data_IF_631727096865
#
_entry.id   IF_631727096865
#
_cell.length_a   1.000
_cell.length_b   1.000
_cell.length_c   1.000
_cell.angle_alpha   90.00
_cell.angle_beta   90.00
_cell.angle_gamma   90.00
#
_symmetry.space_group_name_H-M   'P 1'
#
loop_
_entity.id
_entity.type
_entity.pdbx_description
1 polymer ?
#
# COMPACT_ATOMS: atom_id res chain seq x y z
N UNK A 1 -16.58 15.57 -9.48
CA UNK A 1 -14.91 15.99 -8.86
C UNK A 1 -15.25 17.35 -8.09
N UNK A 2 -15.71 17.08 -6.73
CA UNK A 2 -16.20 18.09 -5.59
C UNK A 2 -15.33 18.55 -5.26
N UNK A 3 -15.09 19.71 -4.94
CA UNK A 3 -13.86 20.18 -3.96
C UNK A 3 -12.21 18.98 -4.44
N UNK A 4 -12.22 18.58 -5.56
CA UNK A 4 -10.77 18.17 -5.67
C UNK A 4 -10.88 16.85 -4.94
N UNK A 5 -11.72 15.76 -5.00
CA UNK A 5 -11.99 14.95 -4.39
C UNK A 5 -12.81 14.10 -5.34
N UNK A 6 -12.99 12.89 -5.46
CA UNK A 6 -13.62 11.87 -6.38
C UNK A 6 -15.09 11.14 -6.00
N UNK A 7 -15.89 11.44 -6.33
CA UNK A 7 -16.94 10.57 -5.90
C UNK A 7 -17.42 9.35 -6.67
N UNK A 8 -17.72 7.98 -6.56
CA UNK A 8 -17.68 6.88 -7.42
C UNK A 8 -19.03 6.59 -6.85
N UNK A 9 -19.47 7.21 -8.17
CA UNK A 9 -21.19 7.12 -8.42
C UNK A 9 -21.62 5.48 -8.65
N UNK A 10 -20.72 4.60 -9.11
CA UNK A 10 -20.92 3.36 -9.54
C UNK A 10 -19.61 2.83 -9.99
N UNK A 11 -19.61 1.48 -9.91
CA UNK A 11 -18.56 0.24 -10.16
C UNK A 11 -18.98 -0.95 -11.09
N UNK A 12 -18.84 -1.30 -12.46
CA UNK A 12 -19.43 -2.22 -12.96
C UNK A 12 -18.06 -3.61 -13.01
N UNK A 13 -17.97 -4.47 -11.82
CA UNK A 13 -17.15 -5.29 -10.95
C UNK A 13 -17.07 -6.31 -12.50
N UNK A 14 -17.97 -6.16 -13.61
CA UNK A 14 -17.54 -7.87 -14.38
C UNK A 14 -17.71 -9.00 -13.86
N UNK A 15 -17.38 -10.00 -14.55
CA UNK A 15 -17.93 -11.70 -14.11
C UNK A 15 -16.33 -11.92 -13.68
N UNK A 16 -15.47 -11.52 -13.20
CA UNK A 16 -14.16 -12.09 -13.04
C UNK A 16 -14.53 -11.99 -11.64
N UNK A 17 -14.74 -10.69 -11.09
CA UNK A 17 -14.64 -10.10 -9.85
C UNK A 17 -15.29 -11.30 -8.79
N UNK A 18 -16.64 -11.78 -9.22
CA UNK A 18 -17.59 -13.14 -8.59
C UNK A 18 -16.45 -14.10 -8.12
N UNK A 19 -15.04 -14.44 -8.80
CA UNK A 19 -14.49 -15.48 -7.84
C UNK A 19 -13.18 -14.80 -7.53
N UNK A 20 -12.87 -15.69 -6.23
CA UNK A 20 -11.12 -15.77 -6.19
C UNK A 20 -9.78 -15.75 -7.07
N UNK A 21 -9.24 -15.01 -7.30
CA UNK A 21 -7.96 -15.15 -7.99
C UNK A 21 -7.01 -16.13 -7.00
N UNK A 22 -6.83 -17.95 -8.41
CA UNK A 22 -6.01 -18.48 -7.57
C UNK A 22 -4.73 -18.20 -8.26
N UNK A 23 -3.87 -18.56 -7.29
CA UNK A 23 -2.22 -18.74 -7.63
C UNK A 23 -2.05 -20.13 -7.80
N UNK A 24 -1.12 -20.41 -9.35
CA UNK A 24 -1.16 -21.40 -9.33
C UNK A 24 0.61 -21.52 -9.76
N UNK A 25 0.78 -22.44 -9.91
CA UNK A 25 2.89 -23.05 -10.26
C UNK A 25 3.32 -22.70 -11.30
N UNK A 26 2.65 -21.78 -12.32
CA UNK A 26 3.19 -20.50 -13.02
C UNK A 26 2.73 -19.68 -12.76
N UNK A 27 1.97 -19.25 -11.84
CA UNK A 27 2.27 -17.58 -11.71
C UNK A 27 3.17 -17.31 -10.23
N UNK A 28 3.72 -18.65 -9.84
CA UNK A 28 4.87 -18.66 -8.51
C UNK A 28 6.50 -19.03 -9.58
N UNK A 29 6.26 -19.56 -10.93
CA UNK A 29 7.44 -19.46 -11.30
C UNK A 29 7.60 -18.02 -12.35
N UNK A 30 6.52 -17.55 -12.56
CA UNK A 30 6.25 -15.84 -13.42
C UNK A 30 7.19 -14.78 -12.22
N UNK A 31 6.30 -14.99 -11.15
CA UNK A 31 7.39 -14.12 -9.62
C UNK A 31 8.06 -14.51 -9.49
N UNK A 32 8.79 -15.29 -9.57
CA UNK A 32 10.15 -15.73 -8.85
C UNK A 32 11.59 -14.43 -9.11
N UNK A 33 11.18 -13.80 -10.29
CA UNK A 33 12.11 -13.28 -10.68
C UNK A 33 12.20 -11.74 -10.62
N UNK A 34 10.69 -11.53 -9.60
CA UNK A 34 10.22 -10.54 -8.89
C UNK A 34 11.12 -10.02 -7.95
N UNK A 35 11.80 -8.84 -7.88
CA UNK A 35 11.85 -8.64 -6.24
C UNK A 35 10.57 -7.88 -5.25
N UNK A 36 9.84 -7.27 -5.79
CA UNK A 36 8.47 -6.48 -5.14
C UNK A 36 7.51 -7.30 -5.77
N UNK A 37 6.04 -8.08 -5.14
CA UNK A 37 5.19 -8.42 -5.82
C UNK A 37 4.18 -7.82 -4.65
N UNK A 38 3.05 -6.86 -5.53
CA UNK A 38 2.28 -5.72 -5.16
C UNK A 38 1.04 -6.68 -5.54
N UNK A 39 -0.03 -6.77 -4.54
CA UNK A 39 -1.21 -6.97 -4.43
C UNK A 39 -2.39 -5.66 -3.44
N UNK A 40 -3.37 -5.75 -3.59
CA UNK A 40 -4.55 -5.44 -3.08
C UNK A 40 -5.50 -5.85 -2.18
N UNK A 41 -6.44 -5.24 -1.15
CA UNK A 41 -7.80 -5.61 -1.12
C UNK A 41 -8.86 -5.95 -1.66
N UNK A 42 -8.81 -5.51 -2.78
CA UNK A 42 -9.44 -5.31 -4.41
C UNK A 42 -9.21 -6.56 -4.93
N UNK A 43 -8.15 -7.51 -5.30
CA UNK A 43 -7.87 -8.21 -6.04
C UNK A 43 -8.40 -9.75 -5.64
N UNK A 44 -8.72 -10.11 -4.51
CA UNK A 44 -9.52 -10.91 -3.78
C UNK A 44 -8.06 -12.15 -3.80
N UNK A 45 -6.95 -11.73 -3.54
CA UNK A 45 -5.76 -12.65 -3.65
C UNK A 45 -5.75 -13.30 -1.96
N UNK A 46 -6.26 -12.48 -0.94
CA UNK A 46 -6.21 -12.77 0.61
C UNK A 46 -6.13 -14.24 1.09
N UNK A 47 -6.86 -15.38 0.65
CA UNK A 47 -7.00 -16.54 0.93
C UNK A 47 -5.55 -17.56 0.19
N UNK A 48 -5.36 -16.49 -0.54
CA UNK A 48 -4.09 -17.67 -1.65
C UNK A 48 -2.70 -17.09 -1.29
N UNK A 49 -2.93 -15.32 -0.57
CA UNK A 49 -1.60 -14.68 0.01
C UNK A 49 -0.33 -16.17 0.34
N UNK A 50 -0.45 -17.16 1.02
CA UNK A 50 -0.20 -17.57 1.67
C UNK A 50 1.33 -18.62 0.49
N UNK A 51 0.77 -18.56 -0.43
CA UNK A 51 1.62 -19.19 -1.32
C UNK A 51 2.72 -18.37 -1.70
N UNK A 52 2.27 -17.08 -2.28
CA UNK A 52 3.48 -15.86 -2.52
C UNK A 52 4.62 -16.09 -0.98
N UNK A 53 4.54 -16.69 -0.08
CA UNK A 53 5.85 -16.98 0.90
C UNK A 53 6.72 -17.59 0.66
N UNK A 54 6.66 -18.48 -0.49
CA UNK A 54 7.68 -19.73 -1.09
C UNK A 54 8.68 -18.48 -2.15
N UNK A 55 8.65 -17.01 -2.35
CA UNK A 55 9.29 -16.32 -3.12
C UNK A 55 10.18 -15.52 -2.41
N UNK A 56 11.37 -15.16 -2.61
CA UNK A 56 12.55 -14.46 -2.55
C UNK A 56 11.95 -13.01 -2.59
N UNK A 57 10.73 -12.38 -3.31
CA UNK A 57 10.53 -11.37 -3.56
C UNK A 57 9.57 -10.75 -2.10
N UNK A 58 9.63 -9.65 -2.02
CA UNK A 58 8.68 -8.71 -0.81
C UNK A 58 7.51 -8.67 -1.36
N UNK A 59 6.20 -9.22 -0.65
CA UNK A 59 4.92 -9.18 -0.72
C UNK A 59 4.39 -8.00 0.17
N UNK A 60 3.60 -7.12 -0.85
CA UNK A 60 3.18 -5.87 -0.17
C UNK A 60 1.56 -5.69 -0.55
N UNK A 61 0.99 -5.36 0.74
CA UNK A 61 -0.60 -5.40 0.24
C UNK A 61 -0.91 -3.94 0.51
N UNK A 62 -1.63 -3.52 -0.08
CA UNK A 62 -3.15 -2.30 -0.23
C UNK A 62 -4.40 -2.56 0.06
N UNK A 63 -4.64 -2.52 1.61
CA UNK A 63 -5.96 -2.55 2.58
C UNK A 63 -7.02 -1.24 1.96
N UNK A 64 -6.31 -0.41 1.29
CA UNK A 64 -7.36 1.23 1.25
C UNK A 64 -7.99 1.33 2.46
N UNK A 65 -8.76 2.11 2.54
CA UNK A 65 -9.70 2.45 3.64
C UNK A 65 -10.60 2.09 4.22
N UNK A 66 -11.14 0.99 3.62
CA UNK A 66 -12.47 0.23 4.03
C UNK A 66 -12.30 -0.79 5.27
N UNK A 67 -13.73 -0.67 5.61
CA UNK A 67 -13.22 -1.43 7.52
C UNK A 67 -13.39 -3.02 7.27
N UNK A 68 -14.12 -3.65 6.19
CA UNK A 68 -13.72 -4.74 5.87
C UNK A 68 -12.61 -5.16 5.82
N UNK A 69 -11.60 -5.24 5.64
CA UNK A 69 -10.32 -5.41 5.50
C UNK A 69 -9.27 -5.33 6.54
N UNK A 70 -9.71 -4.59 7.38
CA UNK A 70 -9.26 -4.29 8.92
C UNK A 70 -9.60 -5.05 9.97
N UNK A 71 -10.66 -6.35 9.76
CA UNK A 71 -11.14 -6.74 10.32
C UNK A 71 -9.78 -7.66 10.71
N UNK A 72 -10.10 -8.37 12.25
CA UNK A 72 -8.99 -9.06 13.14
C UNK A 72 -8.97 -10.63 12.05
N UNK A 73 -10.24 -11.36 11.62
CA UNK A 73 -9.92 -12.33 10.43
C UNK A 73 -9.11 -12.22 9.54
N UNK A 74 -9.43 -10.81 8.46
CA UNK A 74 -8.63 -10.56 7.66
C UNK A 74 -7.17 -10.45 7.97
N UNK A 75 -6.96 -9.77 8.46
CA UNK A 75 -5.35 -8.94 8.83
C UNK A 75 -4.71 -10.58 9.44
N UNK A 76 -5.41 -11.81 10.40
CA UNK A 76 -4.69 -12.83 10.57
C UNK A 76 -4.30 -14.01 9.30
N UNK A 77 -4.87 -13.73 8.31
CA UNK A 77 -5.01 -14.73 7.15
C UNK A 77 -3.91 -13.59 6.30
N UNK A 78 -3.76 -12.06 6.63
CA UNK A 78 -3.06 -11.63 5.69
C UNK A 78 -1.47 -10.92 6.22
N UNK A 79 -1.97 -10.59 6.85
CA UNK A 79 -0.73 -10.15 7.40
C UNK A 79 0.97 -11.02 7.95
N UNK A 80 0.46 -12.45 7.98
CA UNK A 80 1.81 -13.45 8.21
C UNK A 80 3.10 -12.96 7.11
N UNK A 81 2.23 -12.82 5.85
CA UNK A 81 3.21 -12.95 4.49
C UNK A 81 3.65 -11.53 3.94
N UNK A 82 3.40 -10.46 4.74
CA UNK A 82 3.93 -9.15 4.40
C UNK A 82 4.85 -8.69 4.57
N UNK A 83 5.75 -8.45 3.63
CA UNK A 83 6.98 -7.61 4.24
C UNK A 83 6.17 -5.86 4.64
N UNK A 84 5.01 -5.47 3.45
CA UNK A 84 4.52 -4.40 3.90
C UNK A 84 3.44 -4.43 3.87
N UNK A 85 2.40 -4.12 4.63
CA UNK A 85 1.12 -3.53 4.45
C UNK A 85 0.46 -1.55 4.48
N UNK A 86 0.10 -1.48 3.58
CA UNK A 86 0.04 -0.23 3.41
C UNK A 86 -1.72 0.10 3.57
N UNK A 87 -2.60 1.18 4.39
CA UNK A 87 -3.66 1.55 5.00
C UNK A 87 -4.10 3.24 4.64
N UNK A 88 -5.11 3.65 4.14
CA UNK A 88 -5.42 4.89 4.30
C UNK A 88 -6.25 5.51 5.41
N UNK A 89 -5.55 6.10 6.22
CA UNK A 89 -5.67 6.64 7.76
C UNK A 89 -6.18 7.76 7.92
N UNK A 90 -6.41 8.74 6.82
CA UNK A 90 -6.90 10.43 6.88
C UNK A 90 -7.96 10.38 7.91
N UNK A 91 -8.83 9.81 7.45
CA UNK A 91 -9.89 9.84 8.95
C UNK A 91 -9.76 9.66 10.77
N UNK A 92 -8.79 9.21 10.62
CA UNK A 92 -8.61 8.74 12.30
C UNK A 92 -6.87 9.43 12.88
N UNK A 93 -7.34 9.84 13.97
CA UNK A 93 -6.36 10.40 14.71
C UNK A 93 -4.77 10.08 14.71
N UNK A 94 -3.54 10.95 15.49
CA UNK A 94 -2.42 9.84 15.00
C UNK A 94 -1.95 8.90 15.57
N UNK A 95 -2.49 9.06 17.02
CA UNK A 95 -2.54 8.04 18.35
C UNK A 95 -3.34 6.92 17.89
N UNK A 96 -4.46 6.93 17.44
CA UNK A 96 -5.43 6.19 17.08
C UNK A 96 -4.78 5.00 15.74
N UNK A 97 -4.11 5.85 14.36
CA UNK A 97 -2.92 5.24 13.89
C UNK A 97 -2.12 4.50 14.66
N UNK A 98 -1.64 4.93 15.48
CA UNK A 98 0.02 4.35 16.26
C UNK A 98 -0.26 3.12 16.35
N UNK A 99 -1.89 2.95 17.30
CA UNK A 99 -2.12 1.37 18.05
C UNK A 99 -2.71 1.26 16.75
N UNK A 100 -3.34 1.33 15.78
CA UNK A 100 -3.48 0.57 14.99
C UNK A 100 -2.45 -0.49 14.12
N UNK A 101 -1.03 0.45 13.94
CA UNK A 101 -0.12 0.46 13.05
C UNK A 101 0.67 -0.92 14.16
N UNK A 102 0.96 -0.79 15.26
CA UNK A 102 1.19 -1.55 16.29
C UNK A 102 0.44 -3.31 16.17
N UNK A 103 -0.75 -2.96 16.87
CA UNK A 103 -1.79 -4.06 16.21
C UNK A 103 -2.01 -4.99 14.98
N UNK A 104 -1.75 -4.33 13.33
CA UNK A 104 -1.62 -4.74 12.63
C UNK A 104 0.24 -5.86 12.51
N UNK A 105 0.89 -4.88 12.86
CA UNK A 105 2.22 -5.66 12.91
C UNK A 105 2.09 -6.76 13.96
N UNK A 106 1.31 -6.76 15.02
CA UNK A 106 1.18 -8.20 15.71
C UNK A 106 0.55 -8.58 15.56
N UNK A 107 -0.16 -9.04 14.05
CA UNK A 107 -0.86 -10.12 13.24
C UNK A 107 -0.04 -10.14 12.25
N UNK A 108 1.43 -10.01 12.43
CA UNK A 108 2.75 -10.27 11.54
C UNK A 108 2.94 -10.04 10.72
N UNK A 109 2.70 -8.61 9.98
CA UNK A 109 2.55 -7.53 9.04
C UNK A 109 4.37 -6.97 9.78
N UNK A 110 5.13 -7.20 8.45
CA UNK A 110 6.48 -6.74 8.89
C UNK A 110 6.61 -5.44 9.45
N UNK A 111 6.31 -4.90 8.06
CA UNK A 111 6.16 -3.03 8.42
C UNK A 111 4.93 -2.67 7.67
N UNK A 112 4.24 -1.53 8.40
CA UNK A 112 3.29 -1.03 8.34
C UNK A 112 3.30 0.29 8.16
N UNK A 113 2.19 0.84 7.28
CA UNK A 113 2.43 2.47 5.89
C UNK A 113 0.86 2.64 6.33
N UNK A 114 0.50 3.73 7.19
CA UNK A 114 -0.54 4.47 7.51
C UNK A 114 -0.15 5.68 6.37
N UNK A 115 -1.22 6.27 4.89
CA UNK A 115 -1.04 7.55 4.21
C UNK A 115 -2.04 8.46 5.26
N UNK A 116 -1.87 9.62 5.50
CA UNK A 116 -2.87 10.45 5.95
C UNK A 116 -3.30 11.78 4.71
N UNK A 117 -3.25 11.67 4.00
CA UNK A 117 -3.45 12.63 2.49
C UNK A 117 -2.67 13.75 3.02
N UNK A 118 -3.10 15.05 2.90
CA UNK A 118 -2.50 16.17 3.73
C UNK A 118 -1.68 16.22 4.63
N UNK A 119 -1.75 15.42 5.72
CA UNK A 119 -1.14 15.23 6.50
C UNK A 119 0.29 14.26 6.72
N UNK A 120 0.02 13.60 5.34
CA UNK A 120 1.64 12.94 5.59
C UNK A 120 1.37 11.78 5.28
N UNK A 121 2.39 10.61 6.19
CA UNK A 121 2.37 9.34 6.39
C UNK A 121 2.90 9.43 7.50
N UNK A 122 2.65 8.01 8.12
CA UNK A 122 3.57 7.22 9.10
C UNK A 122 3.94 5.77 9.16
N UNK A 123 4.93 5.25 9.41
CA UNK A 123 5.25 3.90 8.57
C UNK A 123 5.82 3.49 10.21
N UNK A 124 5.67 2.35 10.56
CA UNK A 124 6.34 1.46 11.91
C UNK A 124 6.62 0.37 11.59
N UNK A 125 8.34 -0.04 11.45
CA UNK A 125 8.99 -1.40 11.31
C UNK A 125 9.06 -2.68 12.69
N UNK A 126 7.85 -2.37 13.54
CA UNK A 126 7.80 -2.81 14.69
C UNK A 126 8.95 -2.37 16.20
N UNK A 127 10.14 -1.51 15.54
CA UNK A 127 10.13 -0.54 16.80
C UNK A 127 10.11 0.69 16.62
N UNK A 128 9.92 1.50 15.90
CA UNK A 128 10.13 3.14 15.94
C UNK A 128 9.30 3.23 14.93
N UNK A 129 8.23 4.50 15.07
CA UNK A 129 7.73 5.15 14.02
C UNK A 129 8.09 6.19 13.24
N UNK A 130 8.37 6.34 12.12
CA UNK A 130 8.87 7.51 11.36
C UNK A 130 7.76 8.03 10.93
N UNK A 131 7.57 9.48 10.84
CA UNK A 131 7.11 10.28 10.00
C UNK A 131 7.18 10.55 8.76
N UNK A 132 6.46 11.11 7.84
CA UNK A 132 6.57 11.20 6.55
C UNK A 132 5.73 12.59 6.49
N UNK A 133 6.47 13.17 6.14
CA UNK A 133 5.73 15.09 5.68
C UNK A 133 5.04 14.65 4.12
N UNK A 134 3.82 15.41 4.05
CA UNK A 134 3.31 15.72 2.77
C UNK A 134 3.84 16.34 1.84
N UNK A 135 4.23 16.01 0.21
CA UNK A 135 4.87 16.95 -0.21
C UNK A 135 3.29 17.92 -0.67
N UNK A 136 3.01 19.07 -0.26
CA UNK A 136 1.80 19.26 -0.62
C UNK A 136 1.72 20.16 -1.68
N UNK A 137 0.44 19.88 -2.76
CA UNK A 137 0.32 20.57 -3.97
C UNK A 137 -1.12 20.53 -3.76
N UNK A 138 -1.34 21.81 -4.53
CA UNK A 138 -3.06 22.03 -5.57
C UNK A 138 -3.38 20.99 -6.35
N UNK A 139 -3.59 19.84 -5.59
CA UNK A 139 -4.23 18.78 -6.66
C UNK A 139 -5.32 19.10 -7.53
N UNK A 140 -4.94 18.34 -9.08
CA UNK A 140 -6.23 18.72 -9.94
C UNK A 140 -6.52 16.82 -9.88
N UNK A 141 -5.97 16.00 -9.22
CA UNK A 141 -6.93 14.53 -9.36
C UNK A 141 -5.77 13.79 -8.66
N UNK A 142 -6.64 13.58 -7.33
CA UNK A 142 -5.86 12.47 -6.38
C UNK A 142 -5.64 11.10 -6.35
N UNK A 143 -6.82 10.34 -8.23
CA UNK A 143 -6.56 8.86 -8.26
C UNK A 143 -5.53 8.88 -8.45
N UNK A 144 -5.00 7.47 -7.86
CA UNK A 144 -3.80 6.74 -7.74
C UNK A 144 -2.42 7.52 -7.24
N UNK A 145 -3.18 8.29 -6.33
CA UNK A 145 -1.86 8.97 -5.02
C UNK A 145 -1.40 7.86 -4.19
N UNK A 146 -2.04 7.18 -3.15
CA UNK A 146 -1.64 6.05 -2.74
C UNK A 146 -0.51 4.98 -3.52
N UNK A 147 -1.60 4.48 -4.54
CA UNK A 147 -0.63 3.55 -5.73
C UNK A 147 0.68 4.30 -6.01
N UNK A 148 1.27 5.24 -6.54
CA UNK A 148 1.66 5.92 -6.52
C UNK A 148 2.95 6.07 -5.81
N UNK A 149 2.81 6.90 -4.18
CA UNK A 149 3.16 6.87 -2.87
C UNK A 149 4.18 5.39 -3.05
N UNK A 150 3.21 4.11 -3.16
CA UNK A 150 3.60 3.05 -2.33
C UNK A 150 4.63 2.74 -3.52
N UNK A 151 4.31 2.96 -4.69
CA UNK A 151 5.21 1.85 -5.52
C UNK A 151 6.97 2.87 -5.71
N UNK A 152 6.77 4.33 -5.34
CA UNK A 152 7.46 4.88 -5.07
C UNK A 152 8.56 4.82 -4.07
N UNK A 153 7.70 4.31 -2.64
CA UNK A 153 8.45 3.87 -1.64
C UNK A 153 9.44 2.49 -2.00
N UNK A 154 8.54 2.18 -2.58
CA UNK A 154 8.97 0.54 -2.60
C UNK A 154 10.51 0.45 -3.52
N UNK A 155 10.39 1.50 -4.37
CA UNK A 155 11.54 1.86 -5.63
C UNK A 155 12.46 1.88 -4.18
N UNK A 156 12.30 3.20 -3.54
CA UNK A 156 13.65 3.96 -2.86
C UNK A 156 13.97 2.88 -1.86
N UNK A 157 13.38 2.07 -1.51
CA UNK A 157 13.84 0.79 -0.44
C UNK A 157 14.75 -0.22 -0.34
N UNK A 158 14.17 -0.45 -1.92
CA UNK A 158 14.72 -1.75 -3.03
C UNK A 158 16.52 -1.29 -3.59
N UNK A 159 16.44 0.02 -3.98
CA UNK A 159 17.21 0.79 -4.37
C UNK A 159 18.50 1.03 -3.23
N UNK A 160 17.44 1.22 -2.13
CA UNK A 160 18.28 1.49 -0.51
C UNK A 160 19.18 0.18 -0.20
N UNK A 161 18.86 -1.02 -0.65
CA UNK A 161 19.29 -2.18 0.08
C UNK A 161 18.35 -3.41 0.31
N UNK A 162 17.39 -2.84 0.35
CA UNK A 162 15.99 -3.38 1.19
C UNK A 162 16.32 -4.86 0.89
N UNK A 163 15.65 -5.95 1.41
CA UNK A 163 15.44 -7.49 0.64
C UNK A 163 14.06 -8.02 2.15
N UNK A 164 13.74 -8.93 1.20
CA UNK A 164 12.53 -9.54 1.82
C UNK A 164 13.77 -10.44 3.42
N UNK A 165 12.47 -9.93 4.51
CA UNK A 165 13.90 -10.46 5.81
C UNK A 165 14.32 -9.36 6.64
N UNK A 166 14.66 -8.20 5.64
CA UNK A 166 15.59 -7.37 6.26
C UNK A 166 15.03 -6.45 7.31
N UNK A 167 15.72 -6.36 8.25
CA UNK A 167 15.07 -4.83 9.41
C UNK A 167 15.66 -3.74 8.76
N UNK A 168 15.02 -2.49 8.71
CA UNK A 168 14.42 -1.45 7.90
C UNK A 168 15.21 -0.22 8.86
N UNK A 169 15.99 0.41 8.66
CA UNK A 169 17.17 1.51 9.39
C UNK A 169 15.73 2.60 8.98
N UNK A 170 15.89 3.70 9.98
CA UNK A 170 15.02 4.79 10.37
C UNK A 170 15.28 5.87 9.19
N UNK A 171 16.53 5.92 8.87
CA UNK A 171 16.91 6.74 8.26
C UNK A 171 17.07 6.37 6.47
N UNK A 172 16.76 4.93 6.04
CA UNK A 172 16.05 4.78 5.05
C UNK A 172 14.98 4.56 4.45
N UNK A 173 13.87 4.23 5.68
CA UNK A 173 12.75 4.83 5.92
C UNK A 173 11.96 6.11 5.85
N UNK A 174 13.05 7.21 6.28
CA UNK A 174 12.46 8.23 6.15
C UNK A 174 13.11 9.18 4.53
N UNK A 175 13.75 8.46 4.49
CA UNK A 175 14.71 9.06 2.58
C UNK A 175 13.13 8.13 2.12
N UNK A 176 13.07 7.15 1.84
CA UNK A 176 12.10 6.60 1.21
C UNK A 176 10.72 7.29 1.57
N UNK A 177 10.26 7.86 2.18
CA UNK A 177 8.92 8.34 2.69
C UNK A 177 9.17 9.87 1.78
N UNK A 178 9.95 10.34 1.88
CA UNK A 178 10.32 11.40 1.59
C UNK A 178 10.07 11.50 -0.09
N UNK A 179 10.79 10.40 -1.08
CA UNK A 179 10.84 10.63 -2.05
C UNK A 179 9.35 9.84 -2.90
N UNK A 180 8.54 9.11 -1.97
CA UNK A 180 7.23 8.74 -2.24
C UNK A 180 6.48 9.92 -2.47
N UNK A 181 6.34 11.00 -0.81
CA UNK A 181 5.68 12.02 -1.29
C UNK A 181 6.06 12.84 -2.40
N UNK A 182 6.95 13.30 -2.90
CA UNK A 182 7.32 14.03 -3.76
C UNK A 182 6.70 13.13 -5.32
N UNK A 183 7.08 11.76 -5.19
CA UNK A 183 6.45 11.55 -6.96
C UNK A 183 4.79 11.33 -6.78
N UNK A 184 4.34 11.00 -5.35
CA UNK A 184 2.55 11.28 -5.20
C UNK A 184 2.29 12.28 -5.62
N UNK A 185 2.71 13.51 -4.75
CA UNK A 185 2.38 14.96 -5.37
C UNK A 185 2.36 14.77 -6.65
N UNK A 186 3.60 14.93 -7.87
CA UNK A 186 3.51 15.08 -8.91
C UNK A 186 2.68 14.18 -9.75
N UNK A 187 1.72 13.01 -9.33
CA UNK A 187 0.97 12.22 -10.00
C UNK A 187 -0.27 12.80 -9.42
N UNK A 188 -0.50 13.72 -8.92
CA UNK A 188 -1.78 14.98 -8.55
C UNK A 188 -1.86 16.08 -9.35
N UNK A 189 -0.64 15.89 -9.97
CA UNK A 189 -0.34 17.11 -10.89
C UNK A 189 -1.69 16.91 -12.12
N UNK A 190 -1.74 15.98 -12.43
CA UNK A 190 -1.80 15.82 -13.62
C UNK A 190 -3.88 14.78 -13.50
N UNK A 191 -4.46 15.21 -14.61
CA UNK A 191 -6.25 14.32 -14.72
C UNK A 191 -6.06 12.87 -14.67
N UNK A 192 -6.43 11.96 -13.84
CA UNK A 192 -6.96 10.57 -13.85
C UNK A 192 -5.34 10.06 -13.43
N UNK A 193 -5.73 8.56 -12.94
CA UNK A 193 -4.18 8.19 -12.44
C UNK A 193 -3.40 8.13 -13.24
N UNK A 194 -2.36 8.39 -12.67
CA UNK A 194 -0.77 8.40 -13.95
C UNK A 194 -0.98 9.42 -15.64
N UNK A 195 -1.69 10.61 -15.78
CA UNK A 195 -2.30 10.93 -16.79
C UNK A 195 -2.79 10.99 -17.70
N UNK A 196 -3.41 9.20 -17.05
CA UNK A 196 -4.55 8.67 -18.17
C UNK A 196 -6.11 9.01 -17.68
N UNK A 197 -6.90 9.32 -18.60
CA UNK A 197 -7.88 9.89 -18.01
C UNK A 197 -8.84 9.83 -19.77
N UNK A 198 -9.67 8.94 -19.68
CA UNK A 198 -11.02 8.48 -21.15
C UNK A 198 -11.95 9.45 -20.43
N UNK A 199 -12.66 10.13 -21.47
CA UNK A 199 -14.09 10.76 -21.33
C UNK A 199 -15.12 10.34 -21.86
N UNK A 200 -16.13 9.30 -21.14
CA UNK A 200 -17.26 8.43 -22.16
C UNK A 200 -18.04 9.56 -22.66
#
# INVERSE_FOLDING_TARGET
VYENEREFLGIDIGTKWAHTTNITESDLEYLKDFEVIHTSCNAKLHEEIYKLNVLEGMVTFDFSVKDKYRTEEFLKITCPYLELGQFSCDHMQEEEIKDFLRMVHGYGCKNVLATMGSRGSLFYNGTVFVKGEADYVEAVDTLGAGDSFLAALMVSLVEGGWKKGDGLKEELIAKALEFAAKYSSKNCLVEGGFGFKERF
#
